data_IF_830207115997
#
_entry.id   IF_830207115997
#
_cell.length_a   1.000
_cell.length_b   1.000
_cell.length_c   1.000
_cell.angle_alpha   90.00
_cell.angle_beta   90.00
_cell.angle_gamma   90.00
#
_symmetry.space_group_name_H-M   'P 1'
#
loop_
_entity.id
_entity.type
_entity.pdbx_description
1 polymer ?
#
# COMPACT_ATOMS: atom_id res chain seq x y z
N UNK A 1 26.12 -15.86 38.85
CA UNK A 1 26.58 -14.33 37.93
C UNK A 1 26.52 -14.85 36.27
N UNK A 2 26.06 -14.10 35.93
CA UNK A 2 26.30 -13.75 34.49
C UNK A 2 27.47 -13.45 33.88
N UNK A 3 27.84 -14.28 33.10
CA UNK A 3 29.43 -14.21 32.87
C UNK A 3 29.96 -13.06 31.40
N UNK A 4 30.91 -12.29 32.01
CA UNK A 4 31.14 -11.30 31.04
C UNK A 4 30.91 -11.58 29.44
N UNK A 5 31.55 -12.70 28.95
CA UNK A 5 31.45 -13.20 28.04
C UNK A 5 29.92 -13.33 27.47
N UNK A 6 28.87 -13.43 28.06
CA UNK A 6 27.43 -13.32 27.59
C UNK A 6 26.92 -11.91 27.49
N UNK A 7 27.15 -10.92 28.55
CA UNK A 7 27.40 -9.95 28.34
C UNK A 7 27.93 -9.34 27.37
N UNK A 8 28.68 -9.20 26.46
CA UNK A 8 29.64 -8.72 25.60
C UNK A 8 29.52 -8.96 24.10
N UNK A 9 29.05 -10.80 24.47
CA UNK A 9 28.36 -11.58 23.25
C UNK A 9 26.68 -10.59 23.12
N UNK A 10 26.27 -10.29 23.77
CA UNK A 10 24.60 -9.66 23.47
C UNK A 10 24.83 -8.29 23.50
N UNK A 11 25.83 -7.46 23.68
CA UNK A 11 26.57 -6.01 23.45
C UNK A 11 26.38 -6.04 21.88
N UNK A 12 28.06 -6.62 21.44
CA UNK A 12 28.20 -7.16 20.32
C UNK A 12 26.61 -7.47 19.12
N UNK A 13 25.95 -8.27 19.63
CA UNK A 13 24.65 -8.67 18.96
C UNK A 13 23.92 -7.71 18.46
N UNK A 14 23.55 -6.77 19.66
CA UNK A 14 22.90 -5.65 19.47
C UNK A 14 23.13 -4.64 19.04
N UNK A 15 24.80 -3.82 18.84
CA UNK A 15 25.27 -3.16 18.28
C UNK A 15 25.10 -3.35 16.73
N UNK A 16 25.55 -4.40 16.30
CA UNK A 16 25.42 -5.40 14.91
C UNK A 16 23.94 -5.14 14.43
N UNK A 17 23.39 -5.26 15.07
CA UNK A 17 21.64 -5.29 14.75
C UNK A 17 21.27 -3.69 14.70
N UNK A 18 21.67 -2.72 15.31
CA UNK A 18 21.88 -1.51 15.23
C UNK A 18 22.09 -1.11 14.21
N UNK A 19 23.63 -1.39 13.60
CA UNK A 19 24.29 -0.93 12.54
C UNK A 19 23.58 -1.48 11.10
N UNK A 20 23.43 -2.87 11.22
CA UNK A 20 22.42 -3.46 10.18
C UNK A 20 21.11 -2.78 9.82
N UNK A 21 20.06 -2.11 10.72
CA UNK A 21 19.05 -1.40 11.04
C UNK A 21 19.57 -0.01 10.16
N UNK A 22 20.50 0.46 10.37
CA UNK A 22 20.80 1.61 9.70
C UNK A 22 21.39 1.86 8.46
N UNK A 23 22.36 0.96 7.90
CA UNK A 23 22.29 0.97 6.55
C UNK A 23 21.03 0.10 6.09
N UNK A 24 20.01 -0.60 6.31
CA UNK A 24 19.01 -0.61 5.85
C UNK A 24 17.90 0.56 6.05
N UNK A 25 18.22 1.29 6.75
CA UNK A 25 17.20 2.76 6.38
C UNK A 25 18.18 3.57 5.49
N UNK A 26 19.38 3.45 5.32
CA UNK A 26 20.01 4.16 4.57
C UNK A 26 20.04 3.85 2.84
N UNK A 27 19.76 2.48 2.67
CA UNK A 27 20.06 1.95 1.29
C UNK A 27 21.14 1.55 0.77
N UNK A 28 21.85 0.90 2.02
CA UNK A 28 23.05 0.11 1.79
C UNK A 28 23.25 -1.15 1.89
N UNK A 29 21.84 -1.66 1.92
CA UNK A 29 21.87 -3.26 1.53
C UNK A 29 22.05 -3.54 0.20
N UNK A 30 22.75 -5.10 0.07
CA UNK A 30 22.19 -5.28 -1.28
C UNK A 30 20.80 -5.29 -1.92
N UNK A 31 20.92 -5.61 -3.26
CA UNK A 31 19.51 -5.01 -4.15
C UNK A 31 18.42 -6.13 -3.84
N UNK A 32 18.98 -7.66 -3.60
CA UNK A 32 18.23 -8.49 -3.52
C UNK A 32 17.77 -8.60 -2.00
N UNK A 33 17.78 -8.01 -0.84
CA UNK A 33 17.49 -7.49 0.71
C UNK A 33 16.28 -6.53 0.53
N UNK A 34 16.17 -5.44 -0.51
CA UNK A 34 15.27 -4.86 -0.70
C UNK A 34 14.05 -5.22 -1.58
N UNK A 35 13.96 -5.90 -2.22
CA UNK A 35 13.19 -6.73 -3.28
C UNK A 35 12.15 -8.03 -2.02
N UNK A 36 13.17 -8.37 -1.49
CA UNK A 36 12.86 -9.41 -0.68
C UNK A 36 11.83 -8.70 0.63
N UNK A 37 12.24 -7.81 1.03
CA UNK A 37 11.52 -7.05 2.16
C UNK A 37 10.35 -6.18 1.66
N UNK A 38 10.12 -5.92 0.25
CA UNK A 38 9.14 -5.10 0.01
C UNK A 38 8.17 -6.47 -0.85
N UNK A 39 8.49 -7.91 -0.90
CA UNK A 39 7.48 -8.77 -1.53
C UNK A 39 7.29 -9.21 -0.25
N UNK A 40 7.86 -8.90 1.10
CA UNK A 40 7.88 -9.75 2.45
C UNK A 40 6.46 -8.62 3.20
N UNK A 41 6.20 -7.27 2.82
CA UNK A 41 5.71 -6.08 3.47
C UNK A 41 4.12 -6.21 2.88
N UNK A 42 4.51 -6.80 1.19
CA UNK A 42 3.35 -6.24 0.57
C UNK A 42 2.28 -7.96 0.86
N UNK A 43 3.32 -9.08 1.03
CA UNK A 43 2.72 -10.22 2.05
C UNK A 43 1.63 -10.03 2.94
N UNK A 44 2.29 -8.90 4.09
CA UNK A 44 1.85 -8.50 5.11
C UNK A 44 0.42 -7.28 4.92
N UNK A 45 0.11 -7.33 3.54
CA UNK A 45 -0.81 -5.93 3.19
C UNK A 45 -0.13 -4.58 3.67
N UNK A 46 1.06 -4.36 3.97
CA UNK A 46 1.74 -3.25 4.55
C UNK A 46 2.01 -2.63 2.78
N UNK A 47 1.46 -2.26 2.10
CA UNK A 47 1.88 -1.31 1.03
C UNK A 47 2.78 -0.09 0.94
N UNK A 48 2.91 0.50 1.91
CA UNK A 48 3.82 1.71 1.90
C UNK A 48 5.33 1.11 2.50
N UNK A 49 5.44 0.57 3.32
CA UNK A 49 6.52 -0.61 3.25
C UNK A 49 6.87 -0.81 2.03
N UNK A 50 5.99 -2.01 1.26
CA UNK A 50 6.50 -2.65 0.00
C UNK A 50 7.04 -1.41 -1.22
N UNK A 51 6.20 -0.57 -1.08
CA UNK A 51 6.81 0.65 -2.42
C UNK A 51 8.02 1.24 -1.59
N UNK A 52 8.30 1.65 -0.33
CA UNK A 52 9.60 1.96 0.19
C UNK A 52 11.20 1.07 0.16
N UNK A 53 10.45 -0.05 0.20
CA UNK A 53 11.20 -0.83 0.12
C UNK A 53 11.46 -1.28 -1.41
N UNK A 54 11.00 -1.44 -2.25
CA UNK A 54 11.11 -1.10 -3.74
C UNK A 54 11.53 -0.09 -4.19
N UNK A 55 11.14 1.18 -4.00
CA UNK A 55 11.90 2.46 -4.47
C UNK A 55 13.99 2.11 -3.92
N UNK A 56 13.91 1.53 -2.72
CA UNK A 56 15.25 1.43 -2.13
C UNK A 56 16.40 0.50 -2.96
N UNK A 57 15.67 -0.96 -3.38
CA UNK A 57 16.20 -1.47 -4.22
C UNK A 57 16.72 -1.01 -5.98
N UNK A 58 15.70 0.08 -6.32
CA UNK A 58 16.05 0.51 -7.34
C UNK A 58 16.85 1.80 -7.53
N UNK A 59 17.12 2.47 -6.32
CA UNK A 59 17.88 3.78 -6.41
C UNK A 59 18.72 3.82 -6.39
N UNK A 60 19.76 2.89 -5.89
CA UNK A 60 21.27 2.97 -6.10
C UNK A 60 21.92 1.45 -6.66
N UNK A 61 21.05 0.92 -7.46
CA UNK A 61 21.79 -0.19 -8.29
C UNK A 61 20.90 -0.51 -9.32
N UNK A 62 21.34 -0.31 -10.52
CA UNK A 62 20.51 -0.70 -12.05
C UNK A 62 19.47 -1.85 -11.79
N UNK A 63 18.55 -1.34 -12.43
CA UNK A 63 17.36 -2.61 -12.42
C UNK A 63 18.01 -3.85 -12.83
N UNK A 64 17.39 -4.77 -12.19
CA UNK A 64 17.68 -6.40 -12.59
C UNK A 64 16.20 -7.06 -12.82
N UNK A 65 16.20 -7.90 -13.89
CA UNK A 65 14.82 -8.84 -13.66
C UNK A 65 14.20 -9.16 -13.07
N UNK A 66 14.85 -9.06 -11.47
CA UNK A 66 14.17 -9.27 -10.58
C UNK A 66 13.52 -8.65 -9.97
N UNK A 67 14.29 -6.91 -10.06
CA UNK A 67 13.60 -5.72 -9.73
C UNK A 67 12.11 -5.37 -10.45
N UNK A 68 12.32 -5.97 -11.94
CA UNK A 68 11.40 -5.25 -12.68
C UNK A 68 10.09 -6.29 -12.50
N UNK A 69 10.31 -7.74 -12.02
CA UNK A 69 9.02 -8.61 -11.54
C UNK A 69 8.64 -8.55 -10.20
N UNK A 70 9.54 -7.77 -9.62
CA UNK A 70 8.75 -7.54 -8.32
C UNK A 70 8.52 -6.34 -8.60
N UNK A 71 8.77 -4.96 -9.38
CA UNK A 71 7.86 -4.19 -9.50
C UNK A 71 6.53 -3.76 -10.28
N UNK A 72 6.65 -5.17 -10.55
CA UNK A 72 4.88 -5.91 -11.58
C UNK A 72 4.04 -6.11 -10.73
N UNK A 73 4.62 -7.13 -9.71
CA UNK A 73 3.97 -7.56 -8.68
C UNK A 73 2.99 -6.88 -7.84
N UNK A 74 3.92 -5.52 -7.16
CA UNK A 74 3.79 -4.52 -6.88
C UNK A 74 2.43 -3.50 -7.55
N UNK A 75 2.97 -3.34 -8.80
CA UNK A 75 2.00 -2.36 -9.36
C UNK A 75 0.76 -3.42 -9.80
N UNK A 76 0.38 -5.11 -10.04
CA UNK A 76 -0.59 -5.85 -10.03
C UNK A 76 -1.34 -5.80 -8.99
N UNK A 77 -0.37 -5.69 -7.28
CA UNK A 77 -1.65 -5.79 -6.37
C UNK A 77 -1.97 -4.53 -5.90
N UNK A 78 -1.57 -3.16 -6.54
CA UNK A 78 -1.89 -1.91 -6.78
C UNK A 78 -3.30 -2.13 -7.31
N UNK A 79 -3.42 -2.91 -8.90
CA UNK A 79 -4.19 -2.90 -9.52
C UNK A 79 -5.69 -3.46 -8.78
N UNK A 80 -5.06 -4.60 -8.29
CA UNK A 80 -6.47 -5.48 -7.48
C UNK A 80 -7.27 -4.61 -6.21
N UNK A 81 -6.49 -3.88 -5.35
CA UNK A 81 -6.75 -3.08 -4.38
C UNK A 81 -7.75 -1.76 -5.28
N UNK A 82 -7.54 -1.27 -6.23
CA UNK A 82 -8.01 -0.21 -7.09
C UNK A 82 -9.67 -0.83 -8.18
N UNK A 83 -9.48 -2.24 -8.45
CA UNK A 83 -10.62 -2.29 -8.77
C UNK A 83 -11.58 -2.79 -7.65
N UNK A 84 -11.20 -3.60 -6.41
CA UNK A 84 -12.07 -3.42 -5.06
C UNK A 84 -12.77 -2.18 -5.04
N UNK A 85 -12.01 -1.18 -4.98
CA UNK A 85 -12.52 0.37 -4.62
C UNK A 85 -13.55 0.60 -5.96
N UNK A 86 -13.16 0.60 -6.68
CA UNK A 86 -13.93 0.54 -8.03
C UNK A 86 -15.22 -0.52 -7.95
N UNK A 87 -15.41 -1.36 -7.49
CA UNK A 87 -16.42 -1.91 -7.10
C UNK A 87 -17.47 -1.81 -6.28
N UNK A 88 -16.97 -0.86 -4.85
CA UNK A 88 -17.60 -0.54 -3.56
C UNK A 88 -18.31 1.16 -4.46
N UNK A 89 -17.42 1.81 -5.27
CA UNK A 89 -17.52 3.25 -5.64
C UNK A 89 -19.69 3.02 -6.45
N UNK A 90 -18.78 1.29 -7.26
CA UNK A 90 -20.21 1.28 -8.46
C UNK A 90 -21.36 0.72 -7.14
N UNK A 91 -21.20 0.13 -6.30
CA UNK A 91 -22.40 -0.14 -5.41
C UNK A 91 -23.10 0.93 -4.92
N UNK A 92 -22.09 2.49 -4.05
CA UNK A 92 -22.81 3.11 -3.84
C UNK A 92 -23.49 3.82 -4.38
N UNK A 93 -23.04 3.93 -5.87
CA UNK A 93 -23.46 4.61 -7.35
C UNK A 93 -25.06 4.07 -7.11
N UNK A 94 -24.61 2.83 -7.02
CA UNK A 94 -26.27 2.05 -7.46
C UNK A 94 -27.60 2.99 -6.11
N UNK A 95 -27.12 3.00 -4.84
CA UNK A 95 -27.80 3.70 -4.07
C UNK A 95 -28.31 4.94 -4.03
N UNK A 96 -26.98 5.59 -4.46
CA UNK A 96 -27.28 7.56 -4.51
C UNK A 96 -28.45 7.88 -5.75
N UNK A 97 -28.09 6.95 -6.92
CA UNK A 97 -28.39 7.50 -7.87
C UNK A 97 -29.42 6.39 -8.32
N UNK A 98 -30.69 5.52 -7.96
CA UNK A 98 -30.71 4.80 -8.13
C UNK A 98 -31.81 5.11 -9.61
N UNK A 99 -32.14 4.17 -10.62
CA UNK A 99 -33.15 4.46 -11.63
C UNK A 99 -34.38 5.25 -10.83
N UNK A 100 -34.86 6.28 -11.87
CA UNK A 100 -36.11 6.97 -11.99
C UNK A 100 -36.90 6.10 -11.17
N UNK A 101 -38.08 6.65 -10.59
CA UNK A 101 -39.08 5.79 -10.19
C UNK A 101 -38.83 4.82 -9.51
N UNK A 102 -37.70 4.33 -9.09
CA UNK A 102 -37.62 3.12 -8.19
C UNK A 102 -37.82 3.29 -6.67
N UNK A 103 -38.49 2.30 -6.10
CA UNK A 103 -38.55 2.46 -4.71
C UNK A 103 -37.32 3.28 -4.04
N UNK A 104 -36.09 2.77 -4.33
CA UNK A 104 -34.79 3.47 -3.73
C UNK A 104 -35.09 4.70 -3.96
N UNK A 105 -35.11 5.31 -5.10
CA UNK A 105 -35.63 6.78 -5.41
C UNK A 105 -36.48 7.61 -5.02
N UNK A 106 -37.89 7.10 -4.89
CA UNK A 106 -38.49 7.24 -3.29
C UNK A 106 -38.25 7.50 -2.37
N UNK A 107 -37.41 6.30 -1.81
CA UNK A 107 -36.92 6.53 -0.02
C UNK A 107 -36.01 7.75 -0.31
N UNK A 108 -34.94 7.64 -1.13
CA UNK A 108 -34.17 8.48 -0.83
C UNK A 108 -34.70 10.05 -1.18
N UNK A 109 -35.63 10.70 -1.55
CA UNK A 109 -36.12 11.98 -1.45
C UNK A 109 -37.05 12.10 0.54
N UNK A 110 -37.05 11.62 0.99
CA UNK A 110 -37.72 11.35 2.59
C UNK A 110 -36.69 12.41 3.11
N UNK A 111 -37.03 13.22 3.66
CA UNK A 111 -35.81 14.11 4.60
C UNK A 111 -35.28 13.33 5.63
N UNK A 112 -35.72 12.25 6.00
CA UNK A 112 -34.74 10.93 7.22
C UNK A 112 -33.88 10.38 6.67
N UNK A 113 -33.63 10.23 4.98
CA UNK A 113 -32.92 10.12 4.38
C UNK A 113 -31.33 11.03 4.37
N UNK A 114 -31.18 11.78 4.39
CA UNK A 114 -30.60 12.87 4.12
C UNK A 114 -29.24 12.49 4.64
N UNK A 115 -29.13 12.50 5.88
CA UNK A 115 -28.23 12.42 6.79
C UNK A 115 -27.17 10.78 6.15
N UNK A 116 -27.78 10.21 6.29
CA UNK A 116 -27.48 8.60 5.73
C UNK A 116 -26.96 8.35 3.94
N UNK A 117 -27.92 9.84 3.09
CA UNK A 117 -27.17 10.08 1.61
C UNK A 117 -25.52 11.07 1.55
N UNK A 118 -25.97 11.40 2.82
CA UNK A 118 -24.46 12.61 2.91
C UNK A 118 -23.30 11.71 3.06
N UNK A 119 -23.38 10.50 4.27
CA UNK A 119 -22.08 9.87 4.45
C UNK A 119 -22.02 8.90 3.97
N UNK A 120 -22.97 8.35 2.54
CA UNK A 120 -22.73 7.74 1.51
C UNK A 120 -22.25 8.04 0.35
N UNK A 121 -22.14 9.47 0.19
CA UNK A 121 -21.30 10.15 -0.64
C UNK A 121 -20.21 10.79 -0.48
N UNK A 122 -20.37 11.18 1.36
CA UNK A 122 -18.88 11.21 1.93
C UNK A 122 -17.65 9.96 1.59
N UNK A 123 -18.29 8.32 1.92
CA UNK A 123 -17.86 7.32 1.65
C UNK A 123 -17.36 7.61 0.22
N UNK A 124 -18.43 7.23 -0.83
CA UNK A 124 -17.83 7.38 -2.00
C UNK A 124 -16.85 8.28 -2.37
N UNK A 125 -16.40 9.90 -1.84
CA UNK A 125 -15.58 10.71 -2.41
C UNK A 125 -14.43 9.99 -1.32
N UNK A 126 -14.20 9.75 -0.48
CA UNK A 126 -13.08 8.82 0.49
C UNK A 126 -12.53 7.87 -0.87
N UNK A 127 -13.84 6.81 -1.12
CA UNK A 127 -13.16 5.40 -2.29
C UNK A 127 -12.01 6.43 -3.57
N UNK A 128 -13.00 7.46 -4.12
CA UNK A 128 -12.33 7.94 -4.85
C UNK A 128 -11.07 8.75 -4.99
N UNK A 129 -10.61 8.77 -4.16
CA UNK A 129 -9.58 9.28 -3.47
C UNK A 129 -8.78 8.61 -3.22
N UNK A 130 -8.69 7.76 -2.64
CA UNK A 130 -8.14 6.53 -2.54
C UNK A 130 -7.40 5.58 -4.12
N UNK A 131 -8.77 5.67 -4.57
CA UNK A 131 -8.33 5.36 -5.91
C UNK A 131 -7.20 6.40 -6.79
N UNK A 132 -7.39 7.60 -6.89
CA UNK A 132 -6.54 8.12 -7.22
C UNK A 132 -5.32 8.08 -6.89
N UNK A 133 -5.23 8.14 -5.57
CA UNK A 133 -3.90 8.03 -4.84
C UNK A 133 -3.32 6.72 -5.24
N UNK A 134 -3.79 5.72 -5.61
CA UNK A 134 -3.25 4.43 -6.15
C UNK A 134 -2.59 4.50 -7.20
N UNK A 135 -3.32 4.66 -8.15
CA UNK A 135 -3.23 5.23 -9.30
C UNK A 135 -2.05 5.78 -9.62
N UNK A 136 -1.71 6.90 -9.39
CA UNK A 136 -0.54 7.62 -8.90
C UNK A 136 0.69 7.25 -8.73
N UNK A 137 0.47 6.26 -7.61
CA UNK A 137 1.68 5.41 -7.28
C UNK A 137 2.43 4.08 -7.94
N UNK A 138 1.31 3.62 -8.45
CA UNK A 138 1.27 2.28 -9.94
C UNK A 138 2.02 3.15 -10.84
N UNK A 139 1.50 4.61 -11.49
CA UNK A 139 1.44 5.10 -12.60
C UNK A 139 3.62 5.65 -12.01
N UNK A 140 3.63 5.78 -11.22
CA UNK A 140 5.53 6.42 -10.45
C UNK A 140 6.41 4.88 -10.58
N UNK A 141 5.95 3.48 -10.29
CA UNK A 141 6.43 2.56 -10.56
C UNK A 141 7.08 2.23 -11.86
N UNK A 142 5.47 2.29 -12.42
CA UNK A 142 6.07 2.15 -14.12
C UNK A 142 6.84 3.05 -14.79
N UNK A 143 7.15 4.32 -14.38
CA UNK A 143 8.19 5.42 -14.85
C UNK A 143 9.41 5.45 -14.25
N UNK A 144 9.32 4.16 -13.46
CA UNK A 144 11.33 4.35 -12.83
C UNK A 144 11.77 2.78 -13.07
N UNK A 145 11.36 1.55 -13.87
CA UNK A 145 11.83 0.43 -14.59
C UNK A 145 11.95 0.90 -15.49
#
# INVERSE_FOLDING_TARGET
MISVSFLTSMLAGLVTKLGIDQLMKHGYMPQATYIKAALKALEKDDLDEAIRSYHLSVRRWRPSQRTEVAGEIIASAIAVRIAKLERRVAELDEILYPRRFSRQFWLNLLPRNRSKLQALQEERKGYEEAITVLNKIRDNLNQRG
#
